data_IF_508212730100
#
_entry.id   IF_508212730100
#
_cell.length_a   1.000
_cell.length_b   1.000
_cell.length_c   1.000
_cell.angle_alpha   90.00
_cell.angle_beta   90.00
_cell.angle_gamma   90.00
#
_symmetry.space_group_name_H-M   'P 1'
#
loop_
_entity.id
_entity.type
_entity.pdbx_description
1 polymer ?
#
# COMPACT_ATOMS: atom_id res chain seq x y z
N UNK A 1 -70.96 -46.91 17.86
CA UNK A 1 -72.34 -47.03 16.92
C UNK A 1 -72.66 -46.39 16.11
N UNK A 2 -72.66 -46.55 14.78
CA UNK A 2 -72.78 -45.93 13.57
C UNK A 2 -72.02 -44.94 13.39
N UNK A 3 -71.25 -45.10 11.93
CA UNK A 3 -70.53 -44.36 10.65
C UNK A 3 -72.20 -43.60 10.01
N UNK A 4 -72.26 -42.87 9.33
CA UNK A 4 -71.60 -42.84 7.77
C UNK A 4 -70.95 -41.48 7.47
N UNK A 5 -70.66 -41.64 6.45
CA UNK A 5 -70.62 -42.06 4.78
C UNK A 5 -70.19 -40.32 4.23
N UNK A 6 -69.27 -40.14 3.86
CA UNK A 6 -69.50 -39.61 2.12
C UNK A 6 -69.60 -38.29 1.68
N UNK A 7 -68.87 -37.50 0.87
CA UNK A 7 -68.97 -36.80 -0.34
C UNK A 7 -67.69 -36.55 -0.65
N UNK A 8 -67.60 -37.54 -2.01
CA UNK A 8 -66.60 -37.00 -2.96
C UNK A 8 -66.98 -35.54 -3.65
N UNK A 9 -65.85 -34.52 -3.76
CA UNK A 9 -66.19 -33.61 -4.06
C UNK A 9 -65.05 -33.86 -5.18
N UNK A 10 -64.77 -34.18 -6.65
CA UNK A 10 -64.06 -33.46 -7.95
C UNK A 10 -64.06 -32.77 -8.08
N UNK A 11 -62.51 -31.85 -7.76
CA UNK A 11 -62.33 -30.24 -8.20
C UNK A 11 -60.97 -30.48 -8.92
N UNK A 12 -61.79 -30.19 -10.15
CA UNK A 12 -60.59 -30.41 -11.60
C UNK A 12 -59.52 -29.00 -11.34
N UNK A 13 -58.42 -29.58 -10.78
CA UNK A 13 -57.59 -28.32 -11.03
C UNK A 13 -56.87 -28.59 -12.37
N UNK A 14 -57.56 -27.24 -13.16
CA UNK A 14 -56.71 -26.76 -13.93
C UNK A 14 -55.16 -26.84 -13.85
N UNK A 15 -53.92 -27.07 -14.74
CA UNK A 15 -52.78 -27.00 -14.88
C UNK A 15 -52.81 -25.54 -15.64
N UNK A 16 -52.61 -24.21 -15.30
CA UNK A 16 -51.98 -23.53 -15.88
C UNK A 16 -50.82 -23.16 -15.62
N UNK A 17 -50.20 -24.20 -17.32
CA UNK A 17 -48.95 -23.84 -17.36
C UNK A 17 -48.19 -22.22 -17.87
N UNK A 18 -47.78 -21.97 -16.44
CA UNK A 18 -47.36 -20.36 -16.24
C UNK A 18 -45.66 -20.96 -17.11
N UNK A 19 -45.99 -20.38 -18.38
CA UNK A 19 -44.37 -20.52 -19.37
C UNK A 19 -43.38 -19.57 -18.83
N UNK A 20 -42.12 -19.25 -17.46
CA UNK A 20 -41.80 -18.63 -17.58
C UNK A 20 -40.64 -18.28 -18.44
N UNK A 21 -40.78 -17.36 -19.14
CA UNK A 21 -39.19 -16.73 -20.16
C UNK A 21 -38.57 -16.51 -18.93
N UNK A 22 -37.74 -17.33 -18.31
CA UNK A 22 -36.24 -16.71 -18.27
C UNK A 22 -35.40 -15.82 -19.17
N UNK A 23 -35.59 -14.55 -19.36
CA UNK A 23 -35.23 -13.75 -20.11
C UNK A 23 -33.34 -14.07 -19.14
N UNK A 24 -32.49 -14.54 -19.97
CA UNK A 24 -31.29 -14.68 -19.36
C UNK A 24 -30.70 -13.21 -20.00
N UNK A 25 -30.69 -12.09 -19.31
CA UNK A 25 -29.59 -10.73 -19.25
C UNK A 25 -28.43 -10.90 -19.55
N UNK A 26 -27.67 -11.47 -20.66
CA UNK A 26 -26.60 -11.66 -20.72
C UNK A 26 -26.06 -9.77 -20.66
N UNK A 27 -25.48 -9.47 -18.78
CA UNK A 27 -25.06 -8.82 -18.42
C UNK A 27 -23.34 -9.18 -19.20
N UNK A 28 -23.26 -7.90 -20.19
CA UNK A 28 -21.42 -8.19 -20.52
C UNK A 28 -20.95 -7.97 -19.62
N UNK A 29 -20.59 -9.02 -18.68
CA UNK A 29 -19.19 -8.92 -17.88
C UNK A 29 -18.46 -7.96 -18.31
N UNK A 30 -18.55 -6.91 -17.87
CA UNK A 30 -17.30 -5.71 -17.96
C UNK A 30 -15.92 -6.25 -17.12
N UNK A 31 -15.02 -6.79 -18.26
CA UNK A 31 -14.29 -7.26 -18.32
C UNK A 31 -13.50 -6.21 -16.63
N UNK A 32 -13.37 -6.51 -15.89
CA UNK A 32 -12.88 -5.73 -14.73
C UNK A 32 -11.25 -5.70 -15.14
N UNK A 33 -10.40 -5.11 -16.11
CA UNK A 33 -9.09 -4.90 -16.26
C UNK A 33 -8.59 -4.86 -14.42
N UNK A 34 -7.71 -5.57 -14.50
CA UNK A 34 -7.44 -5.83 -12.84
C UNK A 34 -6.28 -4.38 -13.10
N UNK A 35 -6.44 -3.34 -12.19
CA UNK A 35 -5.98 -2.22 -11.89
C UNK A 35 -4.56 -2.50 -12.28
N UNK A 36 -3.87 -1.31 -12.88
CA UNK A 36 -2.33 -1.16 -12.82
C UNK A 36 -1.37 -0.98 -12.14
N UNK A 37 -1.14 -2.15 -11.85
CA UNK A 37 0.09 -2.10 -10.68
C UNK A 37 0.72 -0.99 -10.27
N UNK A 38 1.13 -0.05 -11.31
CA UNK A 38 1.52 1.36 -11.15
C UNK A 38 0.38 2.11 -10.36
N UNK A 39 -0.84 2.29 -10.99
CA UNK A 39 -1.77 2.79 -10.39
C UNK A 39 -2.35 2.43 -8.52
N UNK A 40 -2.38 1.31 -8.77
CA UNK A 40 -2.36 0.95 -7.53
C UNK A 40 -1.84 1.05 -6.21
N UNK A 41 -0.06 1.08 -6.58
CA UNK A 41 1.22 1.63 -5.97
C UNK A 41 0.86 2.87 -5.77
N UNK A 42 0.13 3.92 -6.96
CA UNK A 42 0.45 5.28 -6.67
C UNK A 42 -0.50 5.50 -5.35
N UNK A 43 -1.74 4.63 -4.99
CA UNK A 43 -2.60 4.68 -4.05
C UNK A 43 -2.07 4.14 -2.94
N UNK A 44 -1.68 3.28 -2.75
CA UNK A 44 -1.04 2.80 -1.37
C UNK A 44 -0.01 3.33 -1.16
N UNK A 45 1.21 3.60 -1.63
CA UNK A 45 1.95 4.71 -1.23
C UNK A 45 1.56 5.61 -0.48
N UNK A 46 0.85 6.73 -1.25
CA UNK A 46 -0.25 8.07 -0.81
C UNK A 46 -0.04 7.67 1.14
N UNK A 47 -1.35 6.56 1.04
CA UNK A 47 -1.57 6.04 2.18
C UNK A 47 -0.33 5.82 3.04
N UNK A 48 0.12 5.12 3.23
CA UNK A 48 1.65 4.39 3.80
C UNK A 48 2.61 5.40 4.34
N UNK A 49 2.69 6.75 3.31
CA UNK A 49 3.36 8.13 3.36
C UNK A 49 2.43 8.75 4.94
N UNK A 50 1.26 8.71 4.08
CA UNK A 50 0.49 9.74 5.45
C UNK A 50 -0.03 8.93 6.96
N UNK A 51 0.14 7.47 6.48
CA UNK A 51 0.44 6.76 8.04
C UNK A 51 1.78 7.32 8.72
N UNK A 52 2.49 7.24 8.04
CA UNK A 52 4.21 7.22 8.47
C UNK A 52 4.34 8.83 8.82
N UNK A 53 3.81 9.54 8.46
CA UNK A 53 4.08 11.18 8.58
C UNK A 53 2.93 11.43 10.21
N UNK A 54 2.26 10.76 10.26
CA UNK A 54 0.99 11.19 11.26
C UNK A 54 1.70 10.41 12.75
N UNK A 55 2.36 9.32 12.78
CA UNK A 55 3.13 8.92 13.57
C UNK A 55 4.43 9.59 14.11
N UNK A 56 5.16 10.06 12.94
CA UNK A 56 6.03 11.11 13.22
C UNK A 56 5.72 11.69 13.96
N UNK A 57 4.87 12.80 13.50
CA UNK A 57 4.09 14.20 14.10
C UNK A 57 3.73 13.92 15.65
N UNK A 58 3.43 12.61 15.92
CA UNK A 58 2.46 12.13 17.37
C UNK A 58 3.89 12.02 17.83
N UNK A 59 4.86 11.38 17.33
CA UNK A 59 6.05 10.88 17.87
C UNK A 59 6.76 12.30 18.84
N UNK A 60 6.92 13.03 17.61
CA UNK A 60 7.43 14.63 17.85
C UNK A 60 7.00 15.26 19.11
N UNK A 61 5.77 15.05 18.79
CA UNK A 61 4.72 16.12 20.07
C UNK A 61 4.72 15.25 20.85
N UNK A 62 5.30 14.34 21.51
CA UNK A 62 5.32 13.35 22.84
C UNK A 62 6.70 13.75 23.25
N UNK A 63 7.72 13.98 22.46
CA UNK A 63 8.95 14.45 22.71
C UNK A 63 9.03 15.81 23.47
N UNK A 64 7.80 16.98 23.27
CA UNK A 64 7.95 18.29 23.09
C UNK A 64 9.06 18.69 23.07
N UNK A 65 9.95 18.63 22.37
CA UNK A 65 11.30 19.17 21.62
C UNK A 65 10.44 20.55 20.13
N UNK A 66 10.97 21.87 20.67
CA UNK A 66 11.12 22.64 19.69
C UNK A 66 11.47 21.52 18.05
N UNK A 67 11.04 20.85 17.54
CA UNK A 67 11.28 20.23 16.11
C UNK A 67 10.25 21.15 15.10
N UNK A 68 11.17 21.80 14.52
CA UNK A 68 10.76 22.10 12.96
C UNK A 68 10.78 20.93 12.05
N UNK A 69 9.64 19.89 11.59
CA UNK A 69 9.34 19.12 10.55
C UNK A 69 9.46 20.17 9.62
N UNK A 70 10.21 20.47 8.90
CA UNK A 70 10.27 20.70 7.10
C UNK A 70 10.02 19.88 6.51
N UNK A 71 9.91 20.58 5.15
CA UNK A 71 9.00 18.92 3.94
C UNK A 71 9.46 17.73 3.89
N UNK A 72 8.81 16.96 4.31
CA UNK A 72 8.50 15.60 3.82
C UNK A 72 8.23 15.39 2.79
N UNK A 73 8.63 14.82 1.53
CA UNK A 73 8.27 14.28 0.36
C UNK A 73 8.70 12.81 0.25
N UNK A 74 7.93 12.30 -0.86
CA UNK A 74 8.05 11.00 -1.32
C UNK A 74 8.16 10.65 -2.68
N UNK A 75 8.68 9.87 -3.13
CA UNK A 75 8.92 9.24 -4.33
C UNK A 75 8.20 7.70 -4.23
N UNK A 76 7.26 6.91 -5.26
CA UNK A 76 7.24 5.79 -5.19
C UNK A 76 7.08 4.97 -6.21
N UNK A 77 7.30 4.14 -6.30
CA UNK A 77 7.10 2.98 -7.63
C UNK A 77 6.83 1.57 -7.28
N UNK A 78 6.27 0.49 -8.43
CA UNK A 78 5.98 -0.77 -8.18
C UNK A 78 6.97 -1.13 -8.72
N UNK A 79 7.83 -2.03 -8.02
CA UNK A 79 9.04 -3.10 -8.17
C UNK A 79 8.15 -4.30 -8.87
N UNK A 80 8.41 -4.79 -10.54
CA UNK A 80 7.97 -5.84 -10.78
C UNK A 80 8.59 -7.02 -10.36
N UNK A 81 9.65 -7.32 -10.44
CA UNK A 81 10.53 -8.15 -9.84
C UNK A 81 10.32 -8.67 -8.14
N UNK A 82 10.35 -7.78 -7.55
CA UNK A 82 9.96 -8.12 -6.19
C UNK A 82 8.24 -7.70 -6.03
N UNK A 83 7.10 -7.26 -6.92
CA UNK A 83 6.01 -7.65 -6.95
C UNK A 83 5.58 -6.24 -5.91
N UNK A 84 6.39 -5.26 -4.96
CA UNK A 84 6.26 -4.51 -4.38
C UNK A 84 5.65 -3.16 -4.89
N UNK A 85 5.11 -2.06 -4.30
CA UNK A 85 4.93 -1.12 -4.52
C UNK A 85 6.84 -0.42 -3.14
N UNK A 86 7.21 0.52 -3.85
CA UNK A 86 8.63 0.94 -2.97
C UNK A 86 7.98 2.52 -2.52
N UNK A 87 8.26 2.95 -1.74
CA UNK A 87 8.94 4.15 -1.20
C UNK A 87 9.99 4.93 -0.96
N UNK A 88 10.53 5.71 -1.38
CA UNK A 88 11.64 6.97 -1.18
C UNK A 88 11.18 7.98 -0.50
N UNK A 89 11.50 7.88 0.92
CA UNK A 89 10.76 9.18 1.79
C UNK A 89 11.88 9.87 1.86
N UNK A 90 12.12 10.94 1.92
CA UNK A 90 12.69 12.20 2.41
C UNK A 90 11.92 13.11 3.67
N UNK A 91 12.94 13.20 4.87
CA UNK A 91 12.92 13.96 5.61
C UNK A 91 13.44 15.09 6.44
N UNK A 92 13.21 15.75 6.25
CA UNK A 92 14.48 17.12 6.81
C UNK A 92 13.37 17.60 8.28
N UNK A 93 14.77 17.56 9.22
CA UNK A 93 14.00 17.90 10.94
C UNK A 93 14.93 19.00 11.25
N UNK A 94 14.33 19.77 11.89
CA UNK A 94 15.37 20.91 12.24
C UNK A 94 15.08 21.24 13.89
N UNK A 95 16.26 20.75 14.44
CA UNK A 95 16.53 20.77 15.94
C UNK A 95 17.86 21.67 16.53
N UNK A 96 16.94 22.98 17.58
CA UNK A 96 17.80 23.62 17.83
C UNK A 96 18.61 24.39 16.33
N UNK A 97 20.10 24.15 16.11
CA UNK A 97 20.62 24.53 14.87
C UNK A 97 21.22 23.34 14.00
N UNK A 98 20.34 22.44 14.42
CA UNK A 98 20.83 21.20 13.78
C UNK A 98 19.98 20.77 12.68
N UNK A 99 20.64 20.65 11.34
CA UNK A 99 19.33 20.51 9.91
C UNK A 99 19.84 18.70 9.57
N UNK A 100 19.12 17.72 9.96
CA UNK A 100 19.37 16.15 9.82
C UNK A 100 18.31 15.98 8.76
N UNK A 101 18.92 15.30 7.79
CA UNK A 101 18.32 14.62 6.58
C UNK A 101 18.03 13.15 6.30
N UNK A 102 17.20 12.84 6.36
CA UNK A 102 16.82 11.21 6.67
C UNK A 102 16.27 10.92 5.27
N UNK A 103 16.78 9.91 4.47
CA UNK A 103 15.91 9.40 3.29
C UNK A 103 15.76 7.72 3.89
N UNK A 104 14.99 7.25 4.01
CA UNK A 104 14.88 5.66 3.27
C UNK A 104 14.06 4.82 2.25
N UNK A 105 14.54 3.85 1.78
CA UNK A 105 13.40 3.01 1.28
C UNK A 105 12.98 1.87 1.66
N UNK A 106 11.52 1.79 1.70
CA UNK A 106 10.99 1.20 2.37
C UNK A 106 9.70 0.84 1.09
N UNK A 107 9.24 -0.39 1.39
CA UNK A 107 7.48 -0.61 1.04
C UNK A 107 6.74 -0.13 1.73
N UNK A 108 5.12 -0.79 1.41
CA UNK A 108 4.03 -0.63 1.57
C UNK A 108 3.68 -1.46 3.00
N UNK A 109 4.22 -2.35 3.49
CA UNK A 109 4.50 -3.14 4.66
C UNK A 109 5.16 -2.43 5.25
N UNK A 110 6.21 -1.90 5.33
CA UNK A 110 7.29 -0.94 6.04
C UNK A 110 8.07 -2.08 6.10
N UNK A 111 8.62 -2.63 5.31
CA UNK A 111 9.90 -2.85 5.41
C UNK A 111 10.88 -2.08 4.59
N UNK A 112 11.94 -2.38 5.35
CA UNK A 112 13.00 -0.98 5.44
C UNK A 112 13.75 -2.17 4.18
N UNK A 113 14.61 -1.36 3.22
CA UNK A 113 15.85 -1.61 2.17
C UNK A 113 16.66 -1.26 1.96
N UNK A 114 16.47 0.34 2.67
CA UNK A 114 17.88 1.28 2.78
C UNK A 114 17.55 2.30 3.73
N UNK A 115 18.83 2.89 4.12
CA UNK A 115 18.44 4.33 5.16
C UNK A 115 19.79 4.80 4.88
N UNK A 116 19.37 6.60 4.67
CA UNK A 116 20.65 7.34 5.00
C UNK A 116 20.49 7.92 5.98
N UNK A 117 20.91 9.13 6.70
CA UNK A 117 21.22 10.33 7.87
C UNK A 117 22.53 10.81 7.74
N UNK A 118 21.92 12.18 7.55
CA UNK A 118 23.14 13.03 7.73
C UNK A 118 22.67 14.46 8.51
N UNK A 119 23.51 15.36 9.51
CA UNK A 119 23.33 16.35 10.21
C UNK A 119 24.56 16.89 9.55
N UNK A 120 23.74 18.63 9.20
CA UNK A 120 24.64 19.72 8.44
C UNK A 120 25.15 19.59 7.79
N UNK A 121 25.02 18.49 6.77
CA UNK A 121 25.55 18.11 5.38
C UNK A 121 26.94 16.98 5.76
N UNK A 122 26.85 16.23 6.72
CA UNK A 122 28.17 15.26 7.37
C UNK A 122 27.30 14.01 7.59
N UNK A 123 27.66 12.62 6.81
CA UNK A 123 26.95 11.29 6.91
C UNK A 123 27.13 11.15 8.51
N UNK A 124 25.89 10.61 8.89
CA UNK A 124 25.83 10.02 10.38
C UNK A 124 25.66 8.21 10.11
N UNK A 125 24.60 8.14 9.31
CA UNK A 125 24.62 6.81 8.96
C UNK A 125 24.48 6.36 7.63
N UNK A 126 24.42 5.22 7.03
CA UNK A 126 24.20 4.55 5.97
C UNK A 126 24.07 3.13 6.11
N UNK A 127 23.03 3.03 5.37
CA UNK A 127 22.80 0.94 5.59
C UNK A 127 21.93 0.80 4.58
N UNK A 128 22.20 -0.57 3.38
CA UNK A 128 22.24 -0.49 2.57
C UNK A 128 21.58 -2.48 3.35
N UNK A 129 20.12 -2.83 3.19
CA UNK A 129 19.62 -4.07 3.09
C UNK A 129 19.08 -5.01 1.93
N UNK A 130 20.07 -5.41 1.78
CA UNK A 130 19.71 -6.83 0.76
C UNK A 130 19.18 -7.93 1.18
N UNK A 131 18.66 -8.37 2.46
CA UNK A 131 18.16 -9.86 2.68
C UNK A 131 18.30 -9.33 4.44
N UNK A 132 17.38 -10.19 5.09
CA UNK A 132 17.00 -10.13 6.86
C UNK A 132 18.76 -10.25 7.05
N UNK A 133 19.33 -11.17 6.58
CA UNK A 133 20.91 -11.54 7.20
C UNK A 133 21.99 -10.79 6.70
N UNK A 134 21.37 -9.92 5.88
CA UNK A 134 22.61 -9.01 4.69
C UNK A 134 22.35 -7.51 4.59
N UNK A 135 22.81 -6.77 5.37
CA UNK A 135 23.38 -5.54 5.76
C UNK A 135 24.75 -4.88 5.08
N UNK A 136 24.78 -4.03 4.63
CA UNK A 136 25.92 -3.14 4.26
C UNK A 136 26.16 -2.02 4.86
N UNK A 137 27.26 -1.22 5.22
CA UNK A 137 26.74 0.24 5.73
C UNK A 137 27.35 0.79 4.08
N UNK A 138 26.92 2.09 3.80
CA UNK A 138 27.39 2.17 2.46
C UNK A 138 28.30 3.54 2.86
N UNK A 139 28.97 4.25 2.41
CA UNK A 139 30.23 5.25 2.45
C UNK A 139 29.86 6.98 1.83
N UNK A 140 28.84 6.95 0.94
CA UNK A 140 28.36 8.21 0.56
C UNK A 140 26.66 8.17 0.17
N UNK A 141 26.22 9.21 -0.09
CA UNK A 141 25.22 9.48 -0.71
C UNK A 141 24.77 8.81 -1.79
N UNK A 142 25.94 8.92 -3.38
CA UNK A 142 26.27 8.12 -4.26
C UNK A 142 26.05 6.97 -4.12
N UNK A 143 26.28 5.89 -2.70
CA UNK A 143 26.54 4.43 -2.89
C UNK A 143 24.73 4.38 -2.66
N UNK A 144 24.29 5.03 -1.73
CA UNK A 144 22.59 5.38 -1.66
C UNK A 144 21.84 5.31 -2.28
N UNK A 145 21.97 6.25 -3.50
CA UNK A 145 21.43 6.69 -4.15
C UNK A 145 21.23 5.20 -5.48
N UNK A 146 22.70 5.00 -6.03
CA UNK A 146 22.57 3.97 -6.91
C UNK A 146 21.97 2.64 -6.62
N UNK A 147 22.09 2.62 -5.37
CA UNK A 147 21.24 1.16 -4.78
C UNK A 147 20.14 1.51 -4.81
N UNK A 148 19.30 2.90 -4.21
CA UNK A 148 17.97 2.90 -4.21
C UNK A 148 17.88 3.23 -6.12
N UNK A 149 18.55 3.74 -6.99
CA UNK A 149 18.13 3.76 -8.14
C UNK A 149 17.80 1.92 -8.85
N UNK A 150 18.41 1.06 -8.68
CA UNK A 150 18.26 -0.50 -8.90
C UNK A 150 16.93 -0.76 -8.32
N UNK A 151 16.27 -0.21 -7.38
CA UNK A 151 14.78 -0.61 -7.03
C UNK A 151 13.47 0.07 -7.53
N UNK A 152 14.20 1.57 -8.28
CA UNK A 152 13.06 2.36 -8.25
C UNK A 152 13.38 3.02 -9.95
N UNK A 153 14.11 1.96 -10.57
CA UNK A 153 14.58 2.15 -12.81
C UNK A 153 13.07 1.21 -12.87
N UNK A 154 12.77 1.74 -14.26
CA UNK A 154 11.55 1.43 -14.70
C UNK A 154 12.28 0.10 -15.59
N UNK A 155 11.92 -0.89 -14.99
CA UNK A 155 12.63 -2.16 -15.92
C UNK A 155 11.74 -2.23 -17.17
N UNK A 156 12.47 -1.68 -18.35
CA UNK A 156 12.27 -1.77 -19.52
C UNK A 156 11.77 -3.36 -20.00
#
# INVERSE_FOLDING_TARGET
MARPLSTLISSLITIATVACTIAIVLHPTANAQSPDPQQQCSTEAKRAFEELRREYDAEVRGLQLKVDVGSNDYRHYYNSKLKRCLLLVNKNTTMVDELSHTSYLIDTDRRMYAVYMETNGQMQSCTLIQSVRQTTACKSRDEFDAFVSQYLEKQK
#
